data_IF_727379752756
#
_entry.id   IF_727379752756
#
_cell.length_a   1.000
_cell.length_b   1.000
_cell.length_c   1.000
_cell.angle_alpha   90.00
_cell.angle_beta   90.00
_cell.angle_gamma   90.00
#
_symmetry.space_group_name_H-M   'P 1'
#
loop_
_entity.id
_entity.type
_entity.pdbx_description
1 polymer ?
#
# COMPACT_ATOMS: atom_id res chain seq x y z
N UNK A 1 -6.70 18.36 22.95
CA UNK A 1 -6.10 16.75 23.10
C UNK A 1 -5.95 16.31 21.73
N UNK A 2 -4.88 16.05 21.30
CA UNK A 2 -4.82 15.75 19.64
C UNK A 2 -5.16 14.43 19.67
N UNK A 3 -6.30 14.33 18.47
CA UNK A 3 -7.08 13.05 18.38
C UNK A 3 -6.14 12.14 17.74
N UNK A 4 -4.81 12.91 17.15
CA UNK A 4 -3.91 11.47 16.33
C UNK A 4 -3.26 10.84 17.41
N UNK A 5 -2.69 11.57 18.35
CA UNK A 5 -1.79 11.29 19.67
C UNK A 5 -2.46 10.07 20.23
N UNK A 6 -3.91 9.86 20.45
CA UNK A 6 -4.75 9.22 21.16
C UNK A 6 -5.05 7.97 20.20
N UNK A 7 -5.00 7.41 19.06
CA UNK A 7 -4.78 6.59 17.95
C UNK A 7 -3.85 5.94 17.65
N UNK A 8 -2.43 6.91 17.64
CA UNK A 8 -0.76 6.06 17.60
C UNK A 8 -1.23 5.48 18.86
N UNK A 9 -1.39 5.93 20.40
CA UNK A 9 -1.14 5.62 21.19
C UNK A 9 -2.20 4.00 21.34
N UNK A 10 -3.17 3.70 21.19
CA UNK A 10 -4.32 2.62 20.54
C UNK A 10 -3.60 1.37 20.15
N UNK A 11 -2.93 2.16 19.07
CA UNK A 11 -2.21 0.80 18.29
C UNK A 11 -1.27 0.53 18.88
N UNK A 12 -0.37 1.32 19.88
CA UNK A 12 0.86 0.60 20.55
C UNK A 12 0.38 -0.21 21.72
N UNK A 13 -0.71 0.30 22.27
CA UNK A 13 -1.24 -0.86 23.38
C UNK A 13 -1.71 -2.37 23.01
N UNK A 14 -2.55 -1.97 21.46
CA UNK A 14 -3.43 -3.11 21.26
C UNK A 14 -2.22 -4.72 20.50
N UNK A 15 -1.08 -4.03 19.94
CA UNK A 15 -0.17 -5.23 20.11
C UNK A 15 0.65 -4.93 20.83
N UNK A 16 0.82 -4.54 21.74
CA UNK A 16 1.81 -4.61 23.57
C UNK A 16 0.72 -5.83 24.38
N UNK A 17 -0.79 -5.92 24.24
CA UNK A 17 -1.48 -6.71 24.94
C UNK A 17 -1.88 -8.19 24.12
N UNK A 18 -1.45 -7.93 23.38
CA UNK A 18 -1.57 -9.33 21.94
C UNK A 18 -0.11 -10.21 22.24
N UNK A 19 1.14 -9.45 21.83
CA UNK A 19 2.47 -9.74 22.65
C UNK A 19 2.45 -10.54 24.09
N UNK A 20 1.41 -9.46 24.94
CA UNK A 20 1.48 -10.01 26.50
C UNK A 20 0.51 -11.38 26.49
N UNK A 21 -0.05 -11.56 26.02
CA UNK A 21 -0.99 -12.54 25.53
C UNK A 21 -0.61 -13.80 25.35
N UNK A 22 0.17 -14.15 24.16
CA UNK A 22 0.53 -14.85 23.44
C UNK A 22 1.80 -15.34 24.20
N UNK A 23 2.71 -14.47 24.71
CA UNK A 23 3.99 -14.83 25.72
C UNK A 23 3.39 -15.38 26.69
N UNK A 24 2.22 -15.06 27.75
CA UNK A 24 1.60 -15.08 29.11
C UNK A 24 1.13 -16.83 29.00
N UNK A 25 0.43 -16.67 27.69
CA UNK A 25 -0.16 -18.10 27.78
C UNK A 25 0.63 -19.30 27.37
N UNK A 26 1.82 -19.15 26.15
CA UNK A 26 3.14 -19.55 26.40
C UNK A 26 3.63 -20.01 27.70
N UNK A 27 4.09 -19.13 28.56
CA UNK A 27 4.39 -19.29 29.62
C UNK A 27 3.37 -20.10 30.68
N UNK A 28 2.32 -20.05 31.08
CA UNK A 28 1.07 -20.84 31.24
C UNK A 28 1.30 -22.29 31.30
N UNK A 29 1.39 -22.42 29.85
CA UNK A 29 1.23 -23.91 29.26
C UNK A 29 2.79 -24.41 28.86
N UNK A 30 3.20 -23.74 29.81
CA UNK A 30 4.93 -24.07 30.24
C UNK A 30 5.62 -25.04 28.39
N UNK A 31 5.28 -23.82 27.68
CA UNK A 31 6.02 -24.08 26.43
C UNK A 31 7.52 -23.21 26.60
N UNK A 32 8.56 -23.97 25.48
CA UNK A 32 9.67 -23.03 25.49
C UNK A 32 9.32 -22.03 24.06
N UNK A 33 8.83 -20.87 24.87
CA UNK A 33 8.56 -19.21 24.63
C UNK A 33 10.03 -18.48 23.74
N UNK A 34 11.00 -19.07 24.29
CA UNK A 34 11.99 -18.58 23.69
C UNK A 34 12.35 -19.60 22.11
N UNK A 35 12.23 -20.24 22.53
CA UNK A 35 12.72 -21.43 21.25
C UNK A 35 11.55 -21.08 19.96
N UNK A 36 10.65 -21.36 20.23
CA UNK A 36 9.48 -21.41 19.52
C UNK A 36 9.81 -19.94 18.44
N UNK A 37 9.65 -18.56 19.53
CA UNK A 37 10.21 -17.19 19.26
C UNK A 37 11.28 -17.12 18.11
N UNK A 38 12.56 -17.94 18.50
CA UNK A 38 14.03 -18.26 17.48
C UNK A 38 13.86 -19.28 16.31
N UNK A 39 12.86 -19.84 16.33
CA UNK A 39 12.13 -20.93 15.29
C UNK A 39 11.27 -20.17 14.09
N UNK A 40 10.74 -19.38 14.80
CA UNK A 40 9.51 -18.34 14.28
C UNK A 40 10.60 -17.29 13.22
N UNK A 41 11.23 -17.06 14.20
CA UNK A 41 12.60 -15.78 13.55
C UNK A 41 13.37 -16.08 12.04
N UNK A 42 13.93 -17.53 12.61
CA UNK A 42 14.71 -17.71 11.18
C UNK A 42 13.55 -18.09 10.08
N UNK A 43 12.29 -18.65 10.18
CA UNK A 43 11.03 -18.73 9.35
C UNK A 43 11.11 -17.97 8.62
N UNK A 44 11.19 -16.66 9.24
CA UNK A 44 10.85 -15.25 8.70
C UNK A 44 11.65 -14.59 8.18
N UNK A 45 12.66 -14.81 8.70
CA UNK A 45 13.81 -14.69 7.96
C UNK A 45 14.44 -15.47 6.42
N UNK A 46 14.12 -16.85 6.25
CA UNK A 46 14.21 -17.51 5.22
C UNK A 46 13.01 -17.25 4.12
N UNK A 47 11.65 -16.84 4.71
CA UNK A 47 10.50 -16.35 4.34
C UNK A 47 10.86 -14.74 3.26
N UNK A 48 11.61 -14.43 3.93
CA UNK A 48 12.02 -12.52 3.74
C UNK A 48 13.48 -13.05 2.42
N UNK A 49 14.11 -13.49 3.02
CA UNK A 49 15.46 -13.79 1.46
C UNK A 49 14.35 -14.51 0.68
N UNK A 50 13.73 -15.42 0.50
CA UNK A 50 13.19 -15.89 -0.55
C UNK A 50 12.56 -15.03 -1.40
N UNK A 51 11.89 -13.73 -1.14
CA UNK A 51 10.83 -12.90 -1.60
C UNK A 51 11.93 -11.80 -2.15
N UNK A 52 13.08 -11.61 -1.64
CA UNK A 52 13.96 -10.28 -1.78
C UNK A 52 14.26 -10.01 -3.10
N UNK A 53 14.33 -11.26 -4.35
CA UNK A 53 15.00 -11.50 -5.92
C UNK A 53 13.21 -10.73 -6.35
N UNK A 54 12.37 -11.26 -6.31
CA UNK A 54 10.95 -10.78 -6.44
C UNK A 54 11.01 -9.13 -6.54
N UNK A 55 11.44 -8.73 -4.87
CA UNK A 55 11.03 -7.34 -4.72
C UNK A 55 12.18 -6.56 -5.34
N UNK A 56 13.23 -7.02 -5.81
CA UNK A 56 14.09 -6.18 -6.13
C UNK A 56 14.22 -5.58 -7.90
N UNK A 57 13.22 -7.02 -8.57
CA UNK A 57 12.70 -6.76 -9.96
C UNK A 57 11.90 -5.73 -10.10
N UNK A 58 10.56 -6.27 -9.29
CA UNK A 58 9.75 -5.34 -8.75
C UNK A 58 9.41 -3.77 -8.96
N UNK A 59 10.64 -3.52 -7.62
CA UNK A 59 11.37 -2.33 -7.58
C UNK A 59 12.11 -1.44 -9.27
N UNK A 60 13.07 -2.67 -9.42
CA UNK A 60 13.62 -1.81 -11.08
C UNK A 60 12.71 -1.75 -11.82
N UNK A 61 11.72 -2.69 -11.75
CA UNK A 61 10.86 -2.40 -13.28
C UNK A 61 9.85 -1.40 -12.88
N UNK A 62 9.53 -0.95 -11.60
CA UNK A 62 8.91 0.28 -11.49
C UNK A 62 9.71 1.18 -12.12
N UNK A 63 11.16 1.39 -11.72
CA UNK A 63 12.36 2.43 -11.27
C UNK A 63 12.14 2.77 -12.91
N UNK A 64 12.71 1.74 -13.90
CA UNK A 64 12.38 2.25 -15.64
C UNK A 64 10.62 2.28 -15.93
N UNK A 65 9.76 1.72 -15.55
CA UNK A 65 9.07 2.39 -15.91
C UNK A 65 8.83 4.16 -16.01
N UNK A 66 8.94 4.65 -14.52
CA UNK A 66 9.11 5.82 -13.91
C UNK A 66 10.74 6.57 -14.76
N UNK A 67 11.25 6.18 -14.78
CA UNK A 67 12.17 6.94 -16.32
C UNK A 67 12.11 6.83 -17.05
N UNK A 68 11.37 6.10 -17.50
CA UNK A 68 10.84 6.39 -18.99
C UNK A 68 9.67 7.52 -19.85
N UNK A 69 9.29 7.91 -18.47
CA UNK A 69 8.31 9.38 -18.87
C UNK A 69 7.02 8.59 -18.60
N UNK A 70 7.06 6.88 -19.24
CA UNK A 70 5.54 6.28 -19.66
C UNK A 70 4.32 6.81 -18.59
N UNK A 71 5.15 7.01 -17.25
CA UNK A 71 3.43 6.86 -16.58
C UNK A 71 3.51 8.76 -16.66
N UNK A 72 3.67 9.61 -17.29
CA UNK A 72 3.74 10.81 -17.23
C UNK A 72 2.53 10.77 -18.79
N UNK A 73 3.27 10.02 -19.44
CA UNK A 73 2.48 10.22 -20.91
C UNK A 73 1.10 9.16 -20.44
N UNK A 74 1.26 8.24 -20.28
CA UNK A 74 -0.05 7.55 -19.59
C UNK A 74 -0.72 7.88 -18.80
N UNK A 75 -0.42 9.22 -17.87
CA UNK A 75 -1.14 9.88 -17.00
C UNK A 75 -2.36 10.97 -17.97
N UNK A 76 -1.23 11.46 -19.10
CA UNK A 76 -1.66 12.52 -20.06
C UNK A 76 -3.22 12.15 -20.92
N UNK A 77 -2.42 10.53 -21.22
CA UNK A 77 -3.62 10.21 -22.30
C UNK A 77 -4.79 9.76 -21.70
N UNK A 78 -4.89 9.19 -20.14
CA UNK A 78 -6.02 8.81 -19.43
C UNK A 78 -6.84 10.75 -19.28
N UNK A 79 -5.54 10.98 -18.60
CA UNK A 79 -6.54 12.64 -18.14
C UNK A 79 -7.64 12.67 -19.44
N UNK A 80 -7.08 12.93 -20.63
CA UNK A 80 -8.19 13.69 -21.20
C UNK A 80 -8.96 12.81 -21.63
N UNK A 81 -9.44 11.30 -21.18
CA UNK A 81 -10.45 10.64 -20.81
C UNK A 81 -11.48 10.70 -19.86
N UNK A 82 -10.53 10.91 -18.88
CA UNK A 82 -10.95 11.10 -17.44
C UNK A 82 -11.39 12.78 -16.63
N UNK A 83 -10.74 13.65 -17.79
CA UNK A 83 -10.98 15.13 -17.01
C UNK A 83 -12.66 15.28 -17.53
N UNK A 84 -12.98 14.73 -18.51
CA UNK A 84 -14.80 14.88 -18.57
C UNK A 84 -15.32 14.54 -17.51
N UNK A 85 -14.83 13.76 -16.79
CA UNK A 85 -15.67 13.02 -15.49
C UNK A 85 -15.50 13.58 -14.49
N UNK A 86 -14.87 14.62 -14.66
CA UNK A 86 -14.20 15.33 -13.27
C UNK A 86 -13.07 15.00 -12.31
N UNK A 87 -12.04 13.91 -13.14
CA UNK A 87 -11.44 13.73 -12.63
C UNK A 87 -9.77 14.12 -13.06
N UNK A 88 -8.85 15.14 -12.11
CA UNK A 88 -7.96 15.70 -11.73
C UNK A 88 -6.83 14.68 -13.16
N UNK A 89 -6.26 14.97 -14.03
CA UNK A 89 -5.53 14.61 -14.40
C UNK A 89 -3.74 14.27 -13.66
N UNK A 90 -3.68 14.69 -12.81
CA UNK A 90 -2.44 14.80 -12.05
C UNK A 90 -2.64 13.14 -10.99
N UNK A 91 -4.25 13.34 -10.39
CA UNK A 91 -4.43 11.36 -9.89
C UNK A 91 -4.47 10.26 -10.57
N UNK A 92 -4.13 10.41 -11.71
CA UNK A 92 -3.76 9.18 -12.68
C UNK A 92 -2.43 8.42 -12.75
N UNK A 93 -1.67 9.23 -12.77
CA UNK A 93 0.08 8.90 -12.34
C UNK A 93 0.01 8.13 -10.92
N UNK A 94 -0.56 9.14 -9.85
CA UNK A 94 -0.52 8.70 -8.63
C UNK A 94 -1.46 7.36 -8.47
N UNK A 95 -2.86 7.08 -9.02
CA UNK A 95 -3.33 6.01 -9.05
C UNK A 95 -2.76 4.79 -9.55
N UNK A 96 -2.11 4.66 -10.62
CA UNK A 96 -1.17 3.49 -11.63
C UNK A 96 -0.03 3.72 -10.72
N UNK A 97 0.75 4.12 -10.16
CA UNK A 97 2.40 4.13 -9.10
C UNK A 97 1.66 3.07 -7.99
N UNK A 98 0.78 3.99 -7.59
CA UNK A 98 0.26 2.84 -6.20
C UNK A 98 0.17 1.63 -6.34
N UNK A 99 -0.14 0.89 -7.62
CA UNK A 99 -0.53 -0.09 -7.49
C UNK A 99 0.80 -0.90 -7.96
N UNK A 100 1.76 -0.43 -7.53
CA UNK A 100 2.87 -1.38 -7.51
C UNK A 100 3.91 -0.67 -6.57
N UNK A 101 4.01 0.38 -6.03
CA UNK A 101 4.76 1.14 -5.40
C UNK A 101 4.60 2.28 -4.46
N UNK A 102 4.71 1.18 -2.77
CA UNK A 102 4.20 2.99 -1.96
C UNK A 102 4.85 4.09 -1.92
N UNK A 103 6.11 3.86 -1.73
CA UNK A 103 7.33 4.83 -1.84
C UNK A 103 7.02 5.78 -2.66
N UNK A 104 6.81 5.31 -3.73
CA UNK A 104 7.13 6.25 -5.41
C UNK A 104 5.57 6.95 -5.53
N UNK A 105 4.44 6.21 -4.61
CA UNK A 105 3.00 7.14 -5.10
C UNK A 105 3.34 7.94 -3.54
N UNK A 106 3.59 7.47 -2.60
CA UNK A 106 4.06 8.99 -1.60
C UNK A 106 5.11 10.09 -1.92
N UNK A 107 6.26 9.85 -2.90
CA UNK A 107 6.75 10.62 -3.81
C UNK A 107 5.91 11.65 -4.50
N UNK A 108 5.27 11.35 -5.35
CA UNK A 108 4.16 11.60 -6.23
C UNK A 108 2.94 12.51 -5.34
N UNK A 109 2.73 11.86 -4.76
CA UNK A 109 1.28 12.39 -3.40
C UNK A 109 2.24 14.04 -3.17
N UNK A 110 3.46 13.99 -2.75
CA UNK A 110 4.36 15.05 -2.20
C UNK A 110 4.25 15.88 -2.93
N UNK A 111 4.92 15.89 -4.05
CA UNK A 111 4.84 16.51 -5.45
C UNK A 111 3.58 17.21 -5.73
N UNK A 112 2.49 16.53 -5.80
CA UNK A 112 1.18 17.11 -5.79
C UNK A 112 0.58 17.66 -4.95
N UNK A 113 0.99 17.57 -3.67
CA UNK A 113 1.07 18.51 -2.33
C UNK A 113 1.92 19.97 -2.31
N UNK A 114 3.45 19.72 -2.87
CA UNK A 114 3.64 20.98 -3.54
C UNK A 114 3.24 22.22 -4.51
N UNK A 115 2.54 21.43 -5.70
CA UNK A 115 2.11 22.14 -6.98
C UNK A 115 0.30 22.63 -6.46
N UNK A 116 -0.75 21.71 -5.90
CA UNK A 116 -1.82 21.78 -6.06
C UNK A 116 -2.62 22.47 -4.50
N UNK A 117 -1.16 22.25 -3.32
CA UNK A 117 -1.59 22.38 -2.59
C UNK A 117 -2.69 21.38 -1.39
N UNK A 118 -2.47 20.36 -0.05
CA UNK A 118 -3.22 19.43 0.51
C UNK A 118 -4.75 19.94 1.22
N UNK A 119 -5.14 21.24 1.09
CA UNK A 119 -6.66 21.42 0.69
C UNK A 119 -6.99 21.54 -0.51
N UNK A 120 -6.72 21.69 -1.62
CA UNK A 120 -6.95 21.65 -2.68
C UNK A 120 -7.91 20.01 -3.13
N UNK A 121 -8.69 20.26 -4.34
CA UNK A 121 -9.74 18.97 -4.34
C UNK A 121 -8.80 17.83 -4.35
N UNK A 122 -7.73 18.39 -5.87
CA UNK A 122 -6.62 16.92 -5.63
C UNK A 122 -5.87 16.66 -4.61
N UNK A 123 -5.29 17.25 -3.64
CA UNK A 123 -4.71 16.67 -2.80
C UNK A 123 -5.23 16.19 -1.74
N UNK A 124 -6.62 16.40 -1.36
CA UNK A 124 -7.41 15.95 -0.52
C UNK A 124 -7.84 14.29 -1.12
N UNK A 125 -8.52 14.31 -2.72
CA UNK A 125 -8.77 13.21 -3.49
C UNK A 125 -7.36 11.99 -3.20
N UNK A 126 -5.99 12.75 -3.66
CA UNK A 126 -4.94 11.66 -3.62
C UNK A 126 -4.75 11.49 -1.65
N UNK A 127 -4.77 12.34 -0.79
CA UNK A 127 -4.91 11.84 0.67
C UNK A 127 -6.08 10.99 0.57
N UNK A 128 -7.32 10.91 0.78
CA UNK A 128 -8.05 9.77 0.77
C UNK A 128 -8.02 8.40 -0.12
N UNK A 129 -7.46 8.72 -1.33
CA UNK A 129 -6.69 7.62 -2.45
C UNK A 129 -5.83 6.61 -1.79
N UNK A 130 -4.48 7.28 -0.91
CA UNK A 130 -3.69 7.01 -0.32
C UNK A 130 -4.14 5.96 0.83
N UNK A 131 -4.94 6.00 1.54
CA UNK A 131 -5.18 5.89 2.74
C UNK A 131 -6.47 4.63 2.68
N UNK A 132 -7.20 4.91 1.66
CA UNK A 132 -7.77 3.43 1.38
C UNK A 132 -8.08 2.30 0.39
N UNK A 133 -6.65 3.00 -0.17
CA UNK A 133 -6.14 1.98 -1.62
C UNK A 133 -4.48 1.29 -1.06
N UNK A 134 -4.45 -0.16 -1.82
CA UNK A 134 -3.20 -0.81 -0.84
C UNK A 134 -2.38 -1.14 -2.69
N UNK A 135 -1.01 -0.88 -2.09
CA UNK A 135 -0.09 -1.80 -3.29
C UNK A 135 -0.33 -3.13 -3.98
N UNK A 136 -1.09 -3.69 -4.83
CA UNK A 136 -1.96 -4.64 -5.29
C UNK A 136 -0.79 -5.61 -5.70
N UNK A 137 0.43 -5.15 -6.67
CA UNK A 137 1.32 -5.62 -7.41
C UNK A 137 2.32 -6.46 -6.13
N UNK A 138 2.37 -5.25 -4.86
CA UNK A 138 3.75 -5.63 -4.17
C UNK A 138 3.10 -6.33 -3.13
N UNK A 139 1.51 -6.15 -2.70
CA UNK A 139 1.52 -7.14 -2.12
C UNK A 139 1.17 -8.65 -2.16
N UNK A 140 0.21 -8.65 -3.28
CA UNK A 140 0.42 -10.32 -4.01
C UNK A 140 2.04 -10.82 -4.27
N UNK A 141 2.92 -10.23 -4.60
CA UNK A 141 4.23 -11.24 -4.65
C UNK A 141 4.73 -11.06 -3.56
N UNK A 142 4.72 -10.57 -2.07
CA UNK A 142 5.02 -10.98 -0.98
C UNK A 142 4.05 -12.29 -0.57
N UNK A 143 2.74 -11.82 -0.38
CA UNK A 143 2.08 -12.91 0.33
C UNK A 143 1.99 -14.44 -0.57
N UNK A 144 1.62 -14.29 -1.97
CA UNK A 144 1.94 -15.38 -2.68
C UNK A 144 3.23 -16.06 -2.71
N UNK A 145 4.40 -15.11 -2.93
CA UNK A 145 5.76 -15.99 -2.90
C UNK A 145 5.76 -16.27 -1.42
N UNK A 146 5.87 -15.83 -0.39
CA UNK A 146 5.81 -16.69 0.91
C UNK A 146 5.31 -17.70 0.92
N UNK A 147 4.01 -18.19 0.68
CA UNK A 147 3.51 -19.27 0.40
C UNK A 147 3.59 -20.28 -0.79
N UNK A 148 4.74 -19.79 -1.92
CA UNK A 148 4.55 -20.82 -2.92
C UNK A 148 3.43 -20.70 -3.92
N UNK A 149 2.64 -19.78 -3.84
CA UNK A 149 1.42 -19.69 -4.67
C UNK A 149 1.49 -19.14 -5.97
N UNK A 150 1.55 -20.34 -6.95
CA UNK A 150 1.67 -19.64 -8.67
C UNK A 150 0.85 -19.46 -8.97
N UNK A 151 -0.91 -19.74 -9.39
CA UNK A 151 -1.77 -19.76 -9.50
C UNK A 151 -2.51 -18.40 -9.09
N UNK A 152 -2.83 -17.28 -8.98
CA UNK A 152 -3.91 -16.03 -8.23
C UNK A 152 -5.22 -16.24 -8.84
N UNK A 153 -5.78 -17.15 -10.07
CA UNK A 153 -6.57 -16.66 -10.05
C UNK A 153 -7.61 -15.61 -10.32
N UNK A 154 -8.94 -15.04 -9.45
CA UNK A 154 -9.56 -14.35 -9.73
C UNK A 154 -8.38 -12.75 -8.71
N UNK A 155 -7.84 -13.01 -7.91
CA UNK A 155 -7.57 -12.47 -6.90
C UNK A 155 -6.54 -10.98 -6.77
N UNK A 156 -6.08 -11.15 -8.77
CA UNK A 156 -5.62 -10.42 -9.20
C UNK A 156 -6.96 -9.06 -9.53
N UNK A 157 -7.69 -10.11 -10.50
CA UNK A 157 -8.86 -9.41 -10.45
C UNK A 157 -9.46 -8.49 -9.81
N UNK A 158 -9.76 -9.32 -8.64
CA UNK A 158 -10.72 -8.76 -7.57
C UNK A 158 -10.42 -7.36 -6.93
N UNK A 159 -8.66 -7.30 -7.02
CA UNK A 159 -7.92 -6.12 -6.26
C UNK A 159 -7.81 -5.38 -6.62
N UNK A 160 -7.28 -5.87 -8.69
CA UNK A 160 -7.30 -4.28 -8.84
C UNK A 160 -8.67 -3.37 -9.37
N UNK A 161 -10.25 -4.17 -9.51
CA UNK A 161 -11.70 -3.97 -8.72
C UNK A 161 -11.78 -3.14 -8.02
N UNK A 162 -10.96 -3.68 -6.76
CA UNK A 162 -11.64 -3.00 -5.70
C UNK A 162 -10.43 -1.92 -5.40
N UNK A 163 -8.99 -1.45 -6.30
CA UNK A 163 -8.56 -0.41 -5.96
C UNK A 163 -9.24 0.56 -6.60
N UNK A 164 -9.86 0.06 -8.06
CA UNK A 164 -10.33 1.18 -9.02
C UNK A 164 -11.52 1.85 -8.44
N UNK A 165 -12.73 0.97 -7.66
CA UNK A 165 -13.63 1.16 -6.84
C UNK A 165 -13.16 2.40 -5.79
N UNK A 166 -12.14 1.89 -4.99
CA UNK A 166 -11.55 2.57 -4.01
C UNK A 166 -11.05 3.95 -4.36
N UNK A 167 -10.37 3.75 -5.98
CA UNK A 167 -9.97 5.62 -6.26
C UNK A 167 -11.21 6.59 -6.71
N UNK A 168 -12.21 5.61 -7.09
CA UNK A 168 -13.15 6.06 -7.72
C UNK A 168 -14.16 7.01 -6.33
N UNK A 169 -14.19 6.11 -5.20
CA UNK A 169 -14.71 6.32 -3.72
C UNK A 169 -14.26 7.77 -3.45
N UNK A 170 -12.64 7.94 -3.18
CA UNK A 170 -11.83 8.85 -2.73
C UNK A 170 -12.31 10.09 -3.80
N UNK A 171 -12.39 9.62 -5.41
CA UNK A 171 -12.61 11.21 -6.00
C UNK A 171 -14.25 11.82 -5.88
N UNK A 172 -15.25 11.15 -5.13
CA UNK A 172 -16.48 11.32 -5.00
C UNK A 172 -16.39 12.40 -3.21
N UNK A 173 -15.60 11.35 -2.45
CA UNK A 173 -15.66 11.96 -1.11
C UNK A 173 -15.21 13.24 -1.14
N UNK A 174 -13.93 13.44 -1.61
CA UNK A 174 -13.28 14.51 -1.85
C UNK A 174 -14.17 16.23 -2.65
N UNK A 175 -15.23 15.21 -3.31
CA UNK A 175 -16.00 16.53 -4.17
C UNK A 175 -17.10 17.02 -2.77
N UNK A 176 -17.50 16.37 -1.79
CA UNK A 176 -18.51 16.56 -0.64
C UNK A 176 -17.82 17.24 0.20
N UNK A 177 -16.67 17.50 0.11
CA UNK A 177 -15.86 18.28 1.63
C UNK A 177 -15.14 19.08 0.66
#
# INVERSE_FOLDING_TARGET
>A
RDPEMSRGLGDVYKRQVLIFYVVGLGLLMKQDVFGDFLNGAKDGMRTVIGIVPTLIGLMAAVGVLRSSGFLEEFGKLLGTVLEPAGIPSALVPLGVVRLFSNSAAVGLLLDLYKEAGCDSFAGRAASIMMSCTETVFYTMAVYFGAVQIKKTRYTLAGALFSSLVGMAVSIALAKGV
#
